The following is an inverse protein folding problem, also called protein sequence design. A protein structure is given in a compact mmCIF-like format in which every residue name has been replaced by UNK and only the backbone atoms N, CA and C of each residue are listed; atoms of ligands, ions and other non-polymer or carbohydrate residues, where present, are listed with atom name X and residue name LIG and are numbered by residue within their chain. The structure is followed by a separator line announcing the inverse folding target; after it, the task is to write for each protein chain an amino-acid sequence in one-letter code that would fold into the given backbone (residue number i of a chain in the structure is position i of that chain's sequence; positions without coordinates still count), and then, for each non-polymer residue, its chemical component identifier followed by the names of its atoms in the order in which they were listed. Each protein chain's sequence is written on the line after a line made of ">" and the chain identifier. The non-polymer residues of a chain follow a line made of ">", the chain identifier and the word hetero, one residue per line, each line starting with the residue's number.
data_IF_843597159055
#
_entry.id   IF_843597159055
#
_cell.length_a   1.000
_cell.length_b   1.000
_cell.length_c   1.000
_cell.angle_alpha   90.00
_cell.angle_beta   90.00
_cell.angle_gamma   90.00
#
_symmetry.space_group_name_H-M   'P 1'
#
loop_
_entity.id
_entity.type
_entity.pdbx_description
1 polymer ?
#
# COMPACT_ATOMS: atom_id res chain seq x y z
N UNK A 1 13.01 36.68 -37.05
CA UNK A 1 13.53 36.44 -35.84
C UNK A 1 13.27 36.26 -34.58
N UNK A 2 11.37 37.15 -34.40
CA UNK A 2 11.19 36.89 -33.23
C UNK A 2 10.15 35.48 -33.14
N UNK A 3 9.98 34.91 -34.45
CA UNK A 3 9.39 33.49 -34.04
C UNK A 3 10.04 32.40 -34.16
N UNK A 4 11.65 32.34 -34.32
CA UNK A 4 12.21 31.31 -34.26
C UNK A 4 12.37 31.22 -32.62
N UNK A 5 12.15 32.29 -32.25
CA UNK A 5 12.48 32.36 -30.59
C UNK A 5 11.49 31.77 -29.72
N UNK A 6 10.58 31.71 -30.40
CA UNK A 6 9.08 31.46 -29.60
C UNK A 6 8.71 30.07 -29.78
N UNK A 7 9.26 29.57 -31.25
CA UNK A 7 9.27 28.01 -31.35
C UNK A 7 10.32 27.40 -30.34
N UNK A 8 11.52 28.10 -30.54
CA UNK A 8 12.90 27.43 -29.51
C UNK A 8 12.21 27.30 -27.89
N UNK A 9 11.85 27.97 -27.63
CA UNK A 9 10.93 28.45 -26.10
C UNK A 9 10.31 27.06 -25.85
N UNK A 10 9.13 26.81 -27.21
CA UNK A 10 7.59 26.15 -26.66
C UNK A 10 8.31 24.61 -26.89
N UNK A 11 9.31 24.25 -27.67
CA UNK A 11 9.80 23.03 -27.93
C UNK A 11 11.10 22.55 -26.65
N UNK A 12 11.36 23.55 -25.98
CA UNK A 12 12.25 23.70 -24.89
C UNK A 12 11.15 22.83 -23.56
N UNK A 13 9.89 23.88 -23.78
CA UNK A 13 8.72 23.29 -21.79
C UNK A 13 8.79 22.02 -22.44
N UNK A 14 7.64 20.96 -23.60
CA UNK A 14 7.54 20.29 -24.41
C UNK A 14 8.65 18.93 -23.99
N UNK A 15 9.95 19.30 -24.32
CA UNK A 15 10.75 18.13 -24.37
C UNK A 15 11.72 18.29 -22.29
N UNK A 16 11.88 19.78 -21.73
CA UNK A 16 12.12 18.82 -20.44
C UNK A 16 11.06 18.60 -19.42
N UNK A 17 9.57 19.44 -20.28
CA UNK A 17 8.12 19.25 -19.11
C UNK A 17 8.12 17.66 -18.14
N UNK A 18 8.18 17.05 -19.28
CA UNK A 18 7.59 15.32 -18.77
C UNK A 18 8.24 14.78 -18.34
N UNK A 19 9.94 15.19 -18.31
CA UNK A 19 11.27 14.35 -17.43
C UNK A 19 10.75 15.01 -15.91
N UNK A 20 10.12 16.10 -15.61
CA UNK A 20 10.12 17.18 -14.51
C UNK A 20 8.69 16.45 -13.65
N UNK A 21 7.77 15.99 -14.75
CA UNK A 21 6.44 15.81 -13.76
C UNK A 21 6.69 14.12 -13.35
N UNK A 22 7.31 13.40 -13.58
CA UNK A 22 7.38 11.77 -13.11
C UNK A 22 8.34 11.95 -11.98
N UNK A 23 8.66 12.62 -12.12
CA UNK A 23 10.13 12.95 -10.91
C UNK A 23 8.99 13.77 -9.91
N UNK A 24 8.04 14.20 -10.07
CA UNK A 24 7.37 14.91 -8.91
C UNK A 24 5.96 14.07 -8.55
N UNK A 25 5.53 13.42 -9.11
CA UNK A 25 4.88 12.20 -8.56
C UNK A 25 5.06 11.48 -7.44
N UNK A 26 6.18 11.09 -7.62
CA UNK A 26 7.13 10.12 -6.64
C UNK A 26 7.28 11.21 -5.38
N UNK A 27 7.63 11.96 -5.65
CA UNK A 27 7.90 13.17 -4.27
C UNK A 27 6.29 13.49 -3.63
N UNK A 28 5.42 13.63 -4.27
CA UNK A 28 4.16 14.13 -3.97
C UNK A 28 2.93 12.72 -3.48
N UNK A 29 3.59 11.69 -3.26
CA UNK A 29 2.87 10.51 -3.28
C UNK A 29 2.19 10.87 -1.49
N UNK A 30 0.54 11.22 -1.42
CA UNK A 30 -0.05 11.91 -0.29
C UNK A 30 0.11 10.27 0.51
N UNK A 31 1.16 10.35 1.66
CA UNK A 31 0.95 9.24 2.31
C UNK A 31 -0.04 8.98 3.02
N UNK A 32 -1.10 8.09 3.07
CA UNK A 32 -2.48 8.04 3.48
C UNK A 32 -1.93 8.00 4.95
N UNK A 33 -0.82 8.26 6.20
CA UNK A 33 -0.65 8.39 7.44
C UNK A 33 0.38 9.38 7.49
N UNK A 34 0.14 9.42 8.64
CA UNK A 34 1.60 10.65 9.49
C UNK A 34 3.15 9.94 9.35
N UNK A 35 3.81 10.34 9.26
CA UNK A 35 5.18 9.19 9.41
C UNK A 35 5.49 9.06 10.82
N UNK A 36 5.88 8.02 11.06
CA UNK A 36 6.52 7.65 12.41
C UNK A 36 4.90 7.16 12.97
N UNK A 37 3.71 7.30 12.82
CA UNK A 37 2.55 6.83 13.32
C UNK A 37 2.29 5.71 13.07
N UNK A 38 1.99 5.10 14.64
CA UNK A 38 1.79 3.62 14.71
C UNK A 38 0.38 3.19 14.98
N UNK A 39 -0.25 2.18 13.77
CA UNK A 39 -1.64 1.72 13.92
C UNK A 39 -1.31 -0.31 14.10
N UNK A 40 -2.62 -0.63 14.81
CA UNK A 40 -2.73 -2.32 14.36
C UNK A 40 -3.27 -2.57 13.37
N UNK A 41 -2.93 -3.50 12.48
CA UNK A 41 -3.61 -3.44 11.59
C UNK A 41 -3.53 -5.41 11.76
N UNK A 42 -4.95 -6.00 12.17
CA UNK A 42 -5.09 -7.24 12.82
C UNK A 42 -4.19 -7.29 14.69
N UNK A 43 -3.34 -7.93 14.26
CA UNK A 43 -2.24 -7.88 15.32
C UNK A 43 -1.02 -7.45 15.18
N UNK A 44 -0.95 -7.22 14.31
CA UNK A 44 0.31 -6.53 14.32
C UNK A 44 0.41 -5.15 13.87
N UNK A 45 1.55 -4.70 14.44
CA UNK A 45 1.74 -3.47 14.69
C UNK A 45 2.42 -2.87 13.35
N UNK A 46 1.84 -2.10 12.87
CA UNK A 46 2.44 -1.39 11.39
C UNK A 46 2.60 0.08 11.98
N UNK A 47 4.29 0.53 11.23
CA UNK A 47 4.53 1.97 11.16
C UNK A 47 4.25 2.53 10.27
N UNK A 48 4.04 3.93 9.95
CA UNK A 48 4.26 4.52 8.69
C UNK A 48 5.69 5.11 8.47
N UNK A 49 5.82 4.99 7.25
CA UNK A 49 7.03 5.34 6.63
C UNK A 49 6.65 6.25 5.38
N UNK A 50 7.59 7.10 4.84
CA UNK A 50 7.72 7.92 3.52
C UNK A 50 7.39 6.52 2.38
N UNK A 51 7.95 5.83 2.21
CA UNK A 51 8.01 4.99 1.19
C UNK A 51 6.75 3.97 1.12
N UNK A 52 6.44 3.14 2.41
CA UNK A 52 5.71 2.06 2.22
C UNK A 52 5.56 1.87 4.06
N UNK A 53 4.06 0.73 4.68
CA UNK A 53 3.94 0.76 6.27
C UNK A 53 4.83 0.01 6.23
N UNK A 54 5.41 -0.75 7.71
CA UNK A 54 6.25 -1.79 7.93
C UNK A 54 5.69 -2.23 9.16
N UNK A 55 5.25 -3.33 8.57
CA UNK A 55 4.09 -4.14 10.02
C UNK A 55 5.16 -5.08 10.63
N UNK A 56 4.81 -6.09 11.65
CA UNK A 56 5.10 -7.13 11.86
C UNK A 56 4.73 -8.02 10.94
N UNK A 57 5.18 -9.23 11.05
CA UNK A 57 4.63 -10.80 10.52
C UNK A 57 4.14 -11.67 11.27
N UNK A 58 3.35 -11.23 12.31
CA UNK A 58 2.49 -12.50 13.44
C UNK A 58 1.37 -13.19 12.42
N UNK A 59 1.24 -14.00 12.99
CA UNK A 59 -0.18 -14.99 12.63
C UNK A 59 -0.87 -14.40 13.35
N UNK A 60 -2.04 -13.85 12.99
CA UNK A 60 -3.21 -12.93 13.63
C UNK A 60 -4.05 -14.75 14.21
N UNK A 61 -4.59 -14.50 15.51
CA UNK A 61 -5.91 -15.27 15.95
C UNK A 61 -6.75 -14.47 14.88
N UNK A 62 -8.16 -15.45 15.02
CA UNK A 62 -9.40 -15.03 14.50
C UNK A 62 -10.22 -14.44 15.27
N UNK A 63 -10.32 -12.79 14.82
CA UNK A 63 -10.80 -12.43 15.47
C UNK A 63 -12.57 -12.34 14.91
N UNK A 64 -13.94 -12.98 15.36
CA UNK A 64 -15.01 -12.54 14.51
C UNK A 64 -15.66 -11.29 14.74
N UNK A 65 -15.41 -10.34 16.02
CA UNK A 65 -16.22 -9.26 16.23
C UNK A 65 -15.82 -7.72 15.48
N UNK A 66 -14.41 -8.20 15.00
CA UNK A 66 -13.67 -6.88 14.37
C UNK A 66 -13.80 -6.44 12.95
N UNK A 67 -14.27 -6.22 12.04
CA UNK A 67 -14.28 -5.92 10.76
C UNK A 67 -12.89 -5.53 10.26
N UNK A 68 -11.76 -4.70 10.81
CA UNK A 68 -10.70 -4.47 10.13
C UNK A 68 -9.35 -5.59 11.10
N UNK A 69 -10.07 -6.67 11.30
CA UNK A 69 -8.61 -7.43 12.15
C UNK A 69 -7.65 -8.22 10.85
N UNK A 70 -8.60 -8.06 9.72
CA UNK A 70 -7.40 -8.60 8.81
C UNK A 70 -7.82 -8.16 7.68
N UNK A 71 -6.50 -7.67 6.91
CA UNK A 71 -6.53 -6.94 5.38
C UNK A 71 -6.71 -8.18 4.32
N UNK A 72 -7.08 -7.93 3.01
CA UNK A 72 -7.08 -9.06 1.89
C UNK A 72 -5.91 -9.52 1.53
N UNK A 73 -5.63 -10.78 1.54
CA UNK A 73 -4.29 -11.30 1.37
C UNK A 73 -3.65 -11.44 2.84
N UNK A 74 -3.92 -11.05 4.08
CA UNK A 74 -2.95 -11.65 5.64
C UNK A 74 -3.39 -12.69 5.27
N UNK A 75 -2.43 -13.59 6.33
CA UNK A 75 -2.65 -15.20 6.87
C UNK A 75 -3.16 -14.94 8.24
N UNK A 76 -3.93 -15.77 8.28
CA UNK A 76 -4.65 -16.45 9.74
C UNK A 76 -4.65 -17.52 9.92
N UNK A 77 -4.71 -17.97 11.46
CA UNK A 77 -5.02 -19.48 11.78
C UNK A 77 -6.51 -19.54 12.41
N UNK A 78 -7.07 -20.79 11.91
CA UNK A 78 -8.68 -20.97 12.73
C UNK A 78 -8.48 -22.32 13.05
N UNK A 79 -8.71 -22.70 14.17
CA UNK A 79 -8.13 -24.39 14.52
C UNK A 79 -6.68 -24.89 13.66
N UNK A 80 -7.22 -25.47 13.03
CA UNK A 80 -5.98 -26.26 12.37
C UNK A 80 -5.98 -25.82 10.90
N UNK A 81 -6.68 -24.97 10.26
CA UNK A 81 -6.56 -24.59 8.85
C UNK A 81 -5.84 -22.88 8.75
N UNK A 82 -4.97 -22.93 7.95
CA UNK A 82 -4.52 -21.90 7.03
C UNK A 82 -5.31 -21.11 6.47
N UNK A 83 -5.75 -20.07 6.60
CA UNK A 83 -6.75 -19.22 5.86
C UNK A 83 -6.23 -17.90 5.25
N UNK A 84 -6.57 -17.00 4.13
CA UNK A 84 -5.70 -16.31 3.74
C UNK A 84 -7.46 -15.17 3.78
N UNK A 85 -7.64 -14.22 4.33
CA UNK A 85 -8.38 -12.99 4.24
C UNK A 85 -8.43 -12.70 3.00
N UNK A 86 -10.06 -12.93 2.64
CA UNK A 86 -10.49 -11.62 1.16
C UNK A 86 -10.89 -10.10 1.45
N UNK A 87 -11.50 -9.68 0.69
CA UNK A 87 -12.07 -8.31 1.09
C UNK A 87 -13.67 -8.36 1.65
N UNK A 88 -14.49 -9.25 1.67
CA UNK A 88 -15.51 -10.29 1.97
C UNK A 88 -15.32 -11.28 2.63
N UNK A 89 -15.11 -11.52 4.23
CA UNK A 89 -14.97 -12.12 4.78
C UNK A 89 -15.50 -13.64 5.27
N UNK A 90 -16.47 -13.44 3.98
CA UNK A 90 -17.31 -14.78 3.92
C UNK A 90 -16.63 -15.52 2.66
N UNK A 91 -15.70 -15.05 2.29
CA UNK A 91 -14.58 -15.31 0.91
C UNK A 91 -13.31 -15.54 1.32
N UNK A 92 -13.10 -16.01 2.65
CA UNK A 92 -11.74 -16.33 3.36
C UNK A 92 -11.75 -17.62 2.62
N UNK A 93 -10.15 -18.19 2.35
CA UNK A 93 -9.53 -19.15 1.32
C UNK A 93 -9.02 -19.66 2.79
N UNK A 94 -9.02 -21.14 2.98
CA UNK A 94 -9.00 -21.69 4.28
C UNK A 94 -8.19 -22.99 3.70
N UNK A 95 -7.54 -23.45 4.14
CA UNK A 95 -6.70 -25.04 3.79
C UNK A 95 -6.06 -25.53 4.85
N UNK A 96 -6.32 -27.10 4.99
CA UNK A 96 -5.41 -27.90 6.11
C UNK A 96 -4.10 -27.70 5.87
N UNK A 97 -3.20 -27.31 7.04
CA UNK A 97 -1.57 -28.08 7.50
C UNK A 97 -1.75 -29.25 7.05
N UNK A 98 -1.31 -30.28 6.22
CA UNK A 98 -0.77 -31.55 6.35
C UNK A 98 0.56 -31.14 6.45
N UNK A 99 0.61 -31.15 7.61
CA UNK A 99 2.05 -31.33 8.13
C UNK A 99 2.97 -32.81 8.25
#
# INVERSE_FOLDING_TARGET
>A
MKHLQLITLLLAVLFLGPVFTEAFNFFLRPTSCAIGTQWYNGCNMCTCTADDDYCTAMICPRDPDNNNWCKPGQAYFNGNLWCFCHSDPKKDVCRKLDL
#
